data_IF_279285516571
#
_entry.id   IF_279285516571
#
_cell.length_a   1.000
_cell.length_b   1.000
_cell.length_c   1.000
_cell.angle_alpha   90.00
_cell.angle_beta   90.00
_cell.angle_gamma   90.00
#
_symmetry.space_group_name_H-M   'P 1'
#
loop_
_entity.id
_entity.type
_entity.pdbx_description
1 polymer ?
#
# COMPACT_ATOMS: atom_id res chain seq x y z
N UNK A 1 16.52 -20.15 17.50
CA UNK A 1 16.47 -20.27 16.73
C UNK A 1 16.00 -19.82 15.40
N UNK A 2 17.22 -19.11 14.50
CA UNK A 2 16.25 -18.56 13.39
C UNK A 2 15.47 -19.68 12.23
N UNK A 3 14.22 -19.32 12.08
CA UNK A 3 13.74 -20.02 11.28
C UNK A 3 13.91 -19.81 9.53
N UNK A 4 14.42 -21.56 9.02
CA UNK A 4 14.96 -21.65 8.02
C UNK A 4 14.26 -21.15 6.69
N UNK A 5 14.72 -20.54 5.96
CA UNK A 5 13.94 -19.47 4.67
C UNK A 5 13.26 -20.28 4.29
N UNK A 6 12.07 -20.20 3.70
CA UNK A 6 10.82 -20.64 3.31
C UNK A 6 11.26 -20.85 1.67
N UNK A 7 11.19 -22.01 1.18
CA UNK A 7 11.69 -22.42 -0.11
C UNK A 7 10.81 -21.71 -1.18
N UNK A 8 10.96 -21.64 -2.21
CA UNK A 8 10.06 -20.73 -3.49
C UNK A 8 8.46 -21.47 -3.80
N UNK A 9 9.06 -22.86 -3.60
CA UNK A 9 7.83 -24.21 -3.89
C UNK A 9 6.68 -23.57 -2.64
N UNK A 10 7.09 -23.70 -0.93
CA UNK A 10 6.63 -23.27 0.11
C UNK A 10 5.73 -21.87 -0.15
N UNK A 11 6.03 -20.61 -0.83
CA UNK A 11 5.76 -19.55 -1.14
C UNK A 11 4.57 -19.97 -1.99
N UNK A 12 5.11 -20.22 -3.18
CA UNK A 12 3.89 -20.78 -3.96
C UNK A 12 2.70 -21.71 -3.53
N UNK A 13 2.76 -22.71 -3.12
CA UNK A 13 1.51 -23.38 -2.25
C UNK A 13 0.84 -22.54 -1.03
N UNK A 14 1.65 -21.56 -0.54
CA UNK A 14 1.03 -20.19 0.50
C UNK A 14 0.45 -19.76 0.27
N UNK A 15 0.84 -18.91 -1.30
CA UNK A 15 0.07 -17.97 -2.18
C UNK A 15 -1.15 -18.58 -2.72
N UNK A 16 -1.55 -19.93 -2.98
CA UNK A 16 -2.72 -20.75 -3.76
C UNK A 16 -3.44 -20.95 -2.20
N UNK A 17 -2.85 -21.01 -1.02
CA UNK A 17 -4.09 -21.26 -0.08
C UNK A 17 -4.37 -20.30 0.40
N UNK A 18 -4.05 -19.04 0.62
CA UNK A 18 -4.45 -17.40 0.42
C UNK A 18 -5.92 -17.53 -0.89
N UNK A 19 -5.22 -17.64 -1.99
CA UNK A 19 -6.46 -17.54 -3.18
C UNK A 19 -7.31 -18.28 -2.92
N UNK A 20 -6.96 -19.51 -2.14
CA UNK A 20 -8.33 -20.33 -2.17
C UNK A 20 -9.25 -20.17 -0.80
N UNK A 21 -8.70 -19.40 0.03
CA UNK A 21 -9.34 -19.34 1.52
C UNK A 21 -10.29 -17.74 0.97
N UNK A 22 -9.48 -16.77 0.61
CA UNK A 22 -10.13 -15.94 0.44
C UNK A 22 -11.46 -15.74 -0.44
N UNK A 23 -11.38 -16.94 -1.57
CA UNK A 23 -12.32 -17.35 -2.61
C UNK A 23 -13.21 -17.92 -1.99
N UNK A 24 -13.09 -18.74 -0.60
CA UNK A 24 -14.06 -19.80 -0.25
C UNK A 24 -14.41 -18.59 0.56
N UNK A 25 -14.14 -17.34 0.93
CA UNK A 25 -14.31 -16.66 2.10
C UNK A 25 -15.97 -15.85 1.15
N UNK A 26 -15.17 -15.76 0.02
CA UNK A 26 -15.95 -14.79 -0.99
C UNK A 26 -17.53 -15.67 -1.51
N UNK A 27 -17.55 -16.77 -1.58
CA UNK A 27 -17.79 -17.58 -1.54
C UNK A 27 -19.32 -17.86 -0.72
N UNK A 28 -18.69 -17.68 0.65
CA UNK A 28 -19.69 -18.01 1.67
C UNK A 28 -20.52 -16.40 1.71
N UNK A 29 -19.89 -15.16 1.88
CA UNK A 29 -20.54 -13.96 1.53
C UNK A 29 -21.58 -13.87 0.08
N UNK A 30 -21.05 -14.56 -0.71
CA UNK A 30 -22.75 -15.00 -2.00
C UNK A 30 -23.36 -15.48 -1.60
N UNK A 31 -23.62 -16.51 -0.64
CA UNK A 31 -24.21 -17.44 -0.23
C UNK A 31 -25.26 -16.72 0.22
N UNK A 32 -24.23 -16.01 1.87
CA UNK A 32 -24.97 -15.26 2.70
C UNK A 32 -25.92 -13.83 2.32
N UNK A 33 -25.19 -13.11 1.23
CA UNK A 33 -25.96 -11.56 0.45
C UNK A 33 -27.26 -12.13 -0.62
N UNK A 34 -26.79 -13.52 -1.31
CA UNK A 34 -27.51 -13.53 -2.69
C UNK A 34 -28.46 -15.08 -2.41
N UNK A 35 -27.51 -16.14 -2.66
CA UNK A 35 -28.55 -17.23 -2.45
C UNK A 35 -27.50 -18.28 -2.92
N UNK A 36 -27.48 -19.79 -2.49
CA UNK A 36 -26.76 -21.11 -2.68
C UNK A 36 -26.80 -20.95 -4.77
N UNK A 37 -27.89 -21.02 -4.57
CA UNK A 37 -27.87 -21.53 -6.83
C UNK A 37 -27.12 -20.77 -6.94
N UNK A 38 -27.10 -19.48 -6.89
CA UNK A 38 -26.52 -18.04 -7.59
C UNK A 38 -24.81 -18.41 -6.96
N UNK A 39 -24.66 -18.93 -6.13
CA UNK A 39 -22.96 -19.46 -5.88
C UNK A 39 -22.69 -20.53 -6.43
N UNK A 40 -23.41 -21.60 -6.70
CA UNK A 40 -23.09 -22.86 -7.95
C UNK A 40 -23.16 -21.85 -8.91
N UNK A 41 -23.66 -20.84 -9.65
CA UNK A 41 -23.71 -20.81 -11.02
C UNK A 41 -22.34 -19.50 -11.29
N UNK A 42 -21.81 -19.01 -10.47
CA UNK A 42 -20.87 -18.65 -9.94
C UNK A 42 -19.83 -19.73 -10.23
N UNK A 43 -19.66 -20.48 -9.48
CA UNK A 43 -18.61 -21.68 -9.61
C UNK A 43 -18.50 -22.59 -10.69
N UNK A 44 -19.76 -22.75 -11.21
CA UNK A 44 -20.26 -23.32 -12.77
C UNK A 44 -19.44 -22.69 -13.55
N UNK A 45 -19.63 -21.28 -14.00
CA UNK A 45 -19.25 -20.08 -15.08
C UNK A 45 -17.68 -20.74 -14.78
N UNK A 46 -17.19 -20.76 -13.31
CA UNK A 46 -15.68 -20.46 -12.64
C UNK A 46 -14.92 -21.56 -13.47
N UNK A 47 -15.65 -22.80 -13.14
CA UNK A 47 -15.03 -24.64 -13.94
C UNK A 47 -15.06 -24.42 -15.38
N UNK A 48 -16.28 -23.89 -16.23
CA UNK A 48 -16.39 -23.98 -17.59
C UNK A 48 -15.59 -22.74 -18.06
N UNK A 49 -14.61 -21.79 -17.75
CA UNK A 49 -13.91 -20.78 -18.07
C UNK A 49 -12.42 -21.26 -17.90
N UNK A 50 -12.31 -21.83 -17.20
CA UNK A 50 -11.13 -22.87 -16.58
C UNK A 50 -10.82 -24.04 -17.66
N UNK A 51 -11.75 -24.70 -17.82
CA UNK A 51 -11.85 -26.19 -18.78
C UNK A 51 -11.30 -25.35 -20.33
N UNK A 52 -12.51 -23.93 -20.93
CA UNK A 52 -12.04 -23.68 -22.09
C UNK A 52 -10.69 -22.68 -22.38
N UNK A 53 -9.68 -22.50 -21.03
CA UNK A 53 -8.59 -21.93 -21.31
C UNK A 53 -8.31 -23.32 -21.60
N UNK A 54 -8.01 -24.01 -21.00
CA UNK A 54 -7.27 -25.70 -21.27
C UNK A 54 -7.28 -26.69 -22.58
N UNK A 55 -8.42 -25.57 -23.59
CA UNK A 55 -8.88 -26.05 -24.87
C UNK A 55 -10.07 -27.07 -25.32
N UNK A 56 -10.63 -26.93 -24.18
CA UNK A 56 -12.08 -27.34 -24.02
C UNK A 56 -13.51 -27.18 -24.83
N UNK A 57 -13.47 -27.33 -26.07
CA UNK A 57 -14.58 -26.92 -26.73
C UNK A 57 -15.86 -27.10 -26.58
N UNK A 58 -16.33 -28.15 -25.94
CA UNK A 58 -17.48 -28.33 -25.33
C UNK A 58 -17.71 -27.62 -23.68
N UNK A 59 -16.78 -27.53 -22.75
CA UNK A 59 -16.63 -26.66 -22.29
C UNK A 59 -17.10 -24.97 -22.64
N UNK A 60 -16.11 -24.36 -23.53
CA UNK A 60 -16.67 -23.28 -23.97
C UNK A 60 -18.05 -23.26 -24.96
N UNK A 61 -18.86 -24.32 -25.50
CA UNK A 61 -19.87 -24.19 -25.61
C UNK A 61 -21.29 -23.83 -24.38
N UNK A 62 -20.75 -24.73 -23.39
CA UNK A 62 -21.78 -24.72 -22.16
C UNK A 62 -21.95 -23.64 -21.87
N UNK A 63 -20.61 -22.96 -21.49
CA UNK A 63 -20.08 -21.62 -20.86
C UNK A 63 -20.89 -20.46 -21.84
N UNK A 64 -20.99 -20.29 -23.07
CA UNK A 64 -21.49 -19.88 -23.77
C UNK A 64 -23.30 -19.37 -23.27
N UNK A 65 -23.44 -20.87 -23.75
CA UNK A 65 -24.95 -21.10 -23.38
C UNK A 65 -25.53 -20.87 -21.57
N UNK A 66 -24.83 -20.61 -21.04
CA UNK A 66 -25.22 -20.53 -19.59
C UNK A 66 -24.79 -19.13 -19.58
N UNK A 67 -23.76 -18.65 -19.84
CA UNK A 67 -23.76 -16.82 -19.80
C UNK A 67 -25.02 -16.21 -20.60
N UNK A 68 -25.68 -16.72 -21.64
CA UNK A 68 -26.52 -16.09 -22.60
C UNK A 68 -27.80 -16.93 -21.62
N UNK A 69 -27.76 -17.53 -20.77
CA UNK A 69 -29.45 -17.99 -20.46
C UNK A 69 -29.41 -17.07 -19.02
N UNK A 70 -28.44 -16.13 -18.15
CA UNK A 70 -28.42 -15.17 -17.24
C UNK A 70 -29.60 -14.17 -17.59
N UNK A 71 -30.00 -13.73 -16.60
CA UNK A 71 -30.81 -12.42 -16.38
C UNK A 71 -30.07 -11.34 -16.19
N UNK A 72 -30.07 -9.80 -16.72
CA UNK A 72 -29.47 -8.89 -16.55
C UNK A 72 -28.57 -8.76 -14.87
N UNK A 73 -29.52 -9.32 -13.81
CA UNK A 73 -29.10 -9.04 -12.60
C UNK A 73 -28.10 -9.80 -12.19
N UNK A 74 -28.30 -10.98 -12.42
CA UNK A 74 -27.69 -12.44 -12.35
C UNK A 74 -26.26 -11.98 -13.43
N UNK A 75 -26.11 -11.24 -14.37
CA UNK A 75 -24.82 -11.08 -15.00
C UNK A 75 -24.22 -9.50 -14.30
N UNK A 76 -24.70 -9.07 -14.08
CA UNK A 76 -24.38 -7.41 -13.00
C UNK A 76 -23.67 -8.32 -11.96
N UNK A 77 -24.61 -9.41 -11.12
CA UNK A 77 -23.39 -10.22 -9.85
C UNK A 77 -22.80 -10.66 -10.36
N UNK A 78 -22.35 -11.63 -11.22
CA UNK A 78 -21.27 -12.31 -11.87
C UNK A 78 -20.05 -11.50 -12.50
N UNK A 79 -20.30 -10.34 -12.72
CA UNK A 79 -19.38 -9.58 -13.10
C UNK A 79 -18.51 -9.02 -11.78
N UNK A 80 -19.55 -9.06 -10.77
CA UNK A 80 -19.23 -8.30 -9.26
C UNK A 80 -18.77 -9.53 -8.89
N UNK A 81 -18.95 -10.83 -8.61
CA UNK A 81 -18.01 -11.58 -8.00
C UNK A 81 -16.60 -12.11 -8.52
N UNK A 82 -16.42 -11.96 -9.69
CA UNK A 82 -15.53 -12.22 -10.55
C UNK A 82 -14.28 -10.97 -10.46
N UNK A 83 -14.75 -9.96 -10.14
CA UNK A 83 -14.05 -8.37 -10.20
C UNK A 83 -13.71 -8.62 -8.86
N UNK A 84 -14.48 -8.92 -7.70
CA UNK A 84 -13.77 -9.22 -5.93
C UNK A 84 -12.74 -10.15 -6.12
N UNK A 85 -13.27 -11.38 -6.62
CA UNK A 85 -12.10 -12.86 -6.37
C UNK A 85 -11.04 -12.11 -7.18
N UNK A 86 -10.95 -11.22 -8.30
CA UNK A 86 -9.41 -11.17 -8.60
C UNK A 86 -8.78 -9.51 -8.07
N UNK A 87 -9.43 -9.02 -7.51
CA UNK A 87 -8.79 -8.12 -6.16
C UNK A 87 -8.60 -8.77 -4.83
N UNK A 88 -8.93 -9.70 -4.59
CA UNK A 88 -8.69 -10.24 -3.43
C UNK A 88 -7.15 -11.12 -4.14
N UNK A 89 -7.01 -11.97 -5.17
CA UNK A 89 -6.20 -12.67 -5.72
C UNK A 89 -5.00 -11.79 -5.67
N UNK A 90 -5.37 -10.34 -6.70
CA UNK A 90 -4.14 -9.47 -6.38
C UNK A 90 -3.74 -8.75 -5.10
N UNK A 91 -4.66 -8.87 -4.01
CA UNK A 91 -4.11 -8.79 -2.97
C UNK A 91 -3.02 -9.82 -2.02
N UNK A 92 -3.41 -11.13 -2.40
CA UNK A 92 -2.29 -12.22 -2.15
C UNK A 92 -1.15 -11.92 -2.62
N UNK A 93 -1.25 -11.80 -3.87
CA UNK A 93 -0.08 -12.11 -4.82
C UNK A 93 0.56 -10.50 -4.83
N UNK A 94 0.62 -9.71 -4.26
CA UNK A 94 1.33 -8.62 -4.05
C UNK A 94 1.50 -8.59 -2.37
N UNK A 95 0.93 -9.56 -1.16
CA UNK A 95 1.60 -9.67 -0.14
C UNK A 95 2.26 -10.39 -0.53
N UNK A 96 2.49 -11.90 -0.99
CA UNK A 96 3.66 -12.96 -1.69
C UNK A 96 5.05 -12.08 -1.91
N UNK A 97 4.88 -11.14 -2.94
CA UNK A 97 5.81 -10.77 -3.40
C UNK A 97 6.60 -9.25 -2.82
N UNK A 98 6.05 -8.92 -1.77
CA UNK A 98 6.34 -8.16 -0.99
C UNK A 98 7.34 -9.52 0.27
N UNK A 99 6.91 -10.18 0.52
CA UNK A 99 7.37 -11.03 1.45
C UNK A 99 8.78 -11.55 0.64
N UNK A 100 8.60 -11.80 -0.69
CA UNK A 100 9.65 -12.76 -1.60
C UNK A 100 10.77 -11.57 -1.95
N UNK A 101 10.40 -10.06 -1.64
CA UNK A 101 11.24 -9.03 -2.00
C UNK A 101 12.05 -8.96 -0.35
N UNK A 102 11.45 -9.16 0.89
CA UNK A 102 11.91 -9.34 1.98
C UNK A 102 13.07 -9.87 2.31
N UNK A 103 12.03 -11.21 1.90
CA UNK A 103 13.35 -12.44 2.01
C UNK A 103 14.67 -12.16 1.31
N UNK A 104 14.56 -11.89 -0.17
CA UNK A 104 15.87 -11.64 -0.87
C UNK A 104 16.85 -10.43 -0.19
N UNK A 105 16.13 -9.58 0.46
CA UNK A 105 16.42 -8.42 1.20
C UNK A 105 17.75 -8.16 2.68
N UNK A 106 17.30 -9.65 3.21
CA UNK A 106 17.93 -9.88 4.64
C UNK A 106 19.60 -10.17 4.13
N UNK A 107 20.07 -8.43 3.51
CA UNK A 107 21.50 -8.94 3.44
C UNK A 107 21.56 -8.83 1.72
N UNK A 108 20.66 -8.72 0.75
CA UNK A 108 20.52 -9.03 -0.58
C UNK A 108 19.21 -8.37 -1.26
N UNK A 109 19.32 -6.85 -1.55
CA UNK A 109 18.04 -6.05 -2.03
C UNK A 109 18.82 -5.12 -2.93
N UNK A 110 18.23 -4.62 -3.86
CA UNK A 110 18.64 -3.31 -5.24
C UNK A 110 19.57 -2.89 -4.35
N UNK A 111 19.35 -2.29 -3.01
CA UNK A 111 20.18 -0.92 -2.57
C UNK A 111 21.14 -1.50 -2.14
N UNK A 112 21.23 -2.68 -1.75
CA UNK A 112 22.66 -3.78 -0.84
C UNK A 112 23.08 -4.04 -2.34
N UNK A 113 22.77 -5.07 -3.47
CA UNK A 113 23.50 -5.25 -4.57
C UNK A 113 24.08 -4.14 -5.07
N UNK A 114 23.44 -2.46 -5.38
CA UNK A 114 24.09 -1.75 -5.87
C UNK A 114 25.33 -0.90 -5.38
N UNK A 115 25.02 -1.23 -3.91
CA UNK A 115 26.48 -0.67 -3.05
C UNK A 115 27.16 -1.61 -3.52
N UNK A 116 27.21 -2.95 -3.24
CA UNK A 116 28.47 -3.97 -3.32
C UNK A 116 29.27 -3.70 -4.70
N UNK A 117 28.27 -3.47 -6.20
CA UNK A 117 28.51 -3.19 -6.86
C UNK A 117 29.69 -1.68 -7.20
N UNK A 118 29.11 -0.56 -6.27
CA UNK A 118 30.09 0.42 -6.18
C UNK A 118 31.30 0.11 -5.51
N UNK A 119 31.16 -0.59 -4.52
CA UNK A 119 32.54 -1.21 -3.83
C UNK A 119 33.57 -2.14 -4.64
N UNK A 120 32.97 -2.90 -5.68
CA UNK A 120 33.60 -3.89 -6.65
C UNK A 120 34.17 -2.69 -7.82
N UNK A 121 33.58 -1.48 -8.24
CA UNK A 121 33.88 -0.34 -9.13
C UNK A 121 35.11 0.49 -7.69
N UNK A 122 35.47 0.69 -6.89
CA UNK A 122 36.46 1.15 -6.42
C UNK A 122 35.81 2.31 -6.23
N UNK A 123 34.64 2.61 -6.22
CA UNK A 123 34.38 4.20 -5.52
C UNK A 123 34.46 4.40 -4.35
N UNK A 124 35.09 5.44 -4.04
CA UNK A 124 35.83 5.97 -2.97
C UNK A 124 34.12 6.20 -1.77
N UNK A 125 34.22 6.70 -0.70
CA UNK A 125 33.23 6.64 0.50
C UNK A 125 32.82 8.37 0.26
N UNK A 126 33.95 9.31 0.18
CA UNK A 126 33.95 10.49 -0.14
C UNK A 126 32.92 10.32 -1.84
N UNK A 127 33.69 10.22 -2.64
CA UNK A 127 32.71 10.37 -4.00
C UNK A 127 31.63 9.84 -4.22
N UNK A 128 31.19 8.84 -3.37
CA UNK A 128 29.99 8.29 -3.09
C UNK A 128 28.60 9.52 -2.26
N UNK A 129 29.41 9.84 -1.44
CA UNK A 129 28.49 10.75 -0.26
C UNK A 129 28.52 12.07 -1.43
N UNK A 130 29.30 12.51 -1.94
CA UNK A 130 29.32 13.45 -2.47
C UNK A 130 28.51 13.36 -3.73
N UNK A 131 27.95 12.35 -4.37
CA UNK A 131 27.07 12.36 -5.35
C UNK A 131 25.62 11.87 -4.88
N UNK A 132 25.76 11.23 -3.41
CA UNK A 132 24.51 11.08 -2.90
C UNK A 132 23.54 12.92 -2.57
N UNK A 133 24.35 13.15 -2.58
CA UNK A 133 24.07 14.64 -2.34
C UNK A 133 23.17 15.10 -3.36
N UNK A 134 23.65 14.83 -4.71
CA UNK A 134 23.15 15.22 -5.70
C UNK A 134 22.13 14.37 -6.41
N UNK A 135 22.21 13.30 -6.07
CA UNK A 135 20.80 12.23 -6.65
C UNK A 135 19.13 12.89 -6.33
N UNK A 136 18.71 12.71 -7.20
CA UNK A 136 17.02 12.67 -7.19
C UNK A 136 16.22 11.80 -7.85
N UNK A 137 15.59 10.96 -7.04
CA UNK A 137 14.56 9.86 -7.50
C UNK A 137 12.98 10.73 -7.66
N UNK A 138 12.98 11.19 -8.77
CA UNK A 138 11.36 11.58 -8.46
C UNK A 138 9.81 10.86 -9.18
N UNK A 139 9.69 9.49 -8.54
CA UNK A 139 8.75 9.36 -9.01
C UNK A 139 7.77 9.69 -9.29
N UNK A 140 6.98 9.64 -10.49
CA UNK A 140 5.64 10.88 -11.25
C UNK A 140 4.57 9.85 -11.46
N UNK A 141 3.71 10.30 -9.93
CA UNK A 141 2.12 9.39 -10.46
C UNK A 141 1.17 10.17 -11.32
N UNK A 142 0.12 9.34 -12.27
CA UNK A 142 -0.77 9.63 -13.16
C UNK A 142 -1.61 8.95 -12.52
N UNK A 143 -2.64 9.82 -12.28
CA UNK A 143 -4.21 9.05 -12.85
C UNK A 143 -4.70 8.01 -13.67
N UNK A 144 -5.00 6.84 -13.86
CA UNK A 144 -5.29 6.08 -14.66
C UNK A 144 -6.94 6.11 -14.92
N UNK A 145 -7.26 6.50 -16.29
CA UNK A 145 -8.95 6.62 -16.38
C UNK A 145 -9.52 5.63 -16.09
N UNK A 146 -9.69 4.57 -15.67
CA UNK A 146 -9.63 2.84 -15.03
C UNK A 146 -9.73 2.98 -13.65
N UNK A 147 -8.95 3.73 -12.85
CA UNK A 147 -8.91 3.49 -11.69
C UNK A 147 -9.89 4.33 -11.21
N UNK A 148 -11.51 3.64 -11.17
CA UNK A 148 -12.80 4.41 -10.73
C UNK A 148 -13.14 3.45 -9.08
N UNK A 149 -12.19 3.13 -9.04
CA UNK A 149 -12.34 2.10 -7.36
C UNK A 149 -12.46 3.06 -6.07
N UNK A 150 -13.05 3.19 -5.27
CA UNK A 150 -13.55 3.95 -4.31
C UNK A 150 -12.37 4.26 -2.98
N UNK A 151 -12.11 5.18 -2.63
CA UNK A 151 -11.39 5.26 -1.49
C UNK A 151 -11.25 3.66 -0.66
N UNK A 152 -12.84 3.68 0.13
CA UNK A 152 -13.47 2.43 1.03
C UNK A 152 -13.26 1.08 0.07
N UNK A 153 -13.28 0.98 -0.67
CA UNK A 153 -12.65 -0.25 -1.31
C UNK A 153 -11.17 -0.48 -1.20
N UNK A 154 -10.35 0.92 -1.70
CA UNK A 154 -8.82 0.85 -1.15
C UNK A 154 -8.20 0.04 0.15
N UNK A 155 -9.29 0.93 0.91
CA UNK A 155 -8.61 0.68 2.14
C UNK A 155 -9.08 -0.55 2.38
N UNK A 156 -10.45 -0.99 2.15
CA UNK A 156 -10.62 -2.56 2.51
C UNK A 156 -9.56 -3.51 1.89
N UNK A 157 -8.66 -3.40 0.77
CA UNK A 157 -7.97 -4.13 0.44
C UNK A 157 -6.70 -4.19 0.70
N UNK A 158 -6.11 -2.91 1.28
CA UNK A 158 -5.11 -2.73 2.39
C UNK A 158 -5.46 -3.82 3.95
N UNK A 159 -6.23 -2.93 4.41
CA UNK A 159 -6.79 -4.14 5.66
C UNK A 159 -6.46 -5.57 5.32
N UNK A 160 -7.23 -6.05 4.61
CA UNK A 160 -6.87 -7.35 4.41
C UNK A 160 -5.34 -7.97 3.64
N UNK A 161 -4.52 -6.76 2.99
CA UNK A 161 -3.30 -7.32 3.32
C UNK A 161 -2.27 -7.21 4.36
N UNK A 162 -2.59 -6.62 5.08
CA UNK A 162 -2.06 -6.07 6.50
C UNK A 162 -2.44 -7.71 7.74
N UNK A 163 -3.71 -7.80 7.50
CA UNK A 163 -4.37 -9.41 8.17
C UNK A 163 -3.79 -10.41 7.31
N UNK A 164 -3.37 -10.68 5.91
CA UNK A 164 -2.61 -12.21 5.74
C UNK A 164 -1.19 -11.93 6.14
N UNK A 165 -0.44 -10.35 6.12
CA UNK A 165 0.82 -10.42 6.96
C UNK A 165 0.85 -11.56 8.33
N UNK A 166 0.10 -10.57 9.04
CA UNK A 166 -0.35 -11.31 10.44
C UNK A 166 -0.60 -12.54 10.83
N UNK A 167 -1.29 -13.08 9.47
CA UNK A 167 -1.52 -14.10 9.87
C UNK A 167 -0.56 -15.57 9.52
N UNK A 168 0.80 -14.77 9.28
CA UNK A 168 1.86 -15.63 8.69
C UNK A 168 2.72 -16.14 10.10
N UNK A 169 2.56 -14.76 10.97
CA UNK A 169 3.09 -15.02 12.22
C UNK A 169 2.18 -15.50 13.19
N UNK A 170 0.48 -15.95 13.16
CA UNK A 170 -0.37 -16.26 13.95
C UNK A 170 -0.32 -17.16 14.53
N UNK A 171 -0.59 -17.53 15.99
CA UNK A 171 -0.99 -18.85 16.49
C UNK A 171 -2.22 -19.18 15.82
N UNK A 172 -3.06 -20.62 16.20
CA UNK A 172 -3.95 -20.96 15.40
C UNK A 172 -5.32 -20.38 15.97
N UNK A 173 -5.14 -19.76 17.38
CA UNK A 173 -6.33 -19.21 17.57
C UNK A 173 -6.19 -17.68 17.09
N UNK A 174 -5.33 -17.13 16.69
CA UNK A 174 -4.63 -15.87 16.19
C UNK A 174 -5.20 -16.14 14.24
N UNK A 175 -5.08 -16.77 13.96
CA UNK A 175 -5.42 -17.03 12.62
C UNK A 175 -7.18 -17.54 12.39
N UNK A 176 -7.39 -18.12 13.61
CA UNK A 176 -9.26 -17.92 13.01
C UNK A 176 -9.99 -16.47 13.27
N UNK A 177 -9.33 -16.13 14.05
CA UNK A 177 -9.64 -14.40 14.79
C UNK A 177 -9.44 -13.53 12.94
N UNK A 178 -8.21 -13.19 12.91
CA UNK A 178 -8.03 -13.25 11.62
C UNK A 178 -8.58 -13.67 10.42
N UNK A 179 -8.82 -14.72 9.86
CA UNK A 179 -9.74 -15.09 8.71
C UNK A 179 -11.22 -14.74 8.93
N UNK A 180 -11.92 -14.52 10.12
CA UNK A 180 -13.30 -14.08 10.92
C UNK A 180 -13.06 -12.42 9.96
N UNK A 181 -11.84 -11.92 10.38
CA UNK A 181 -12.30 -10.40 10.15
C UNK A 181 -11.96 -10.03 8.50
N UNK A 182 -11.16 -11.08 8.01
CA UNK A 182 -11.66 -10.96 6.87
C UNK A 182 -12.52 -11.43 6.20
N UNK A 183 -13.48 -12.12 6.15
CA UNK A 183 -14.34 -12.60 5.72
C UNK A 183 -15.77 -11.63 6.26
N UNK A 184 -15.25 -10.75 6.91
CA UNK A 184 -16.27 -9.27 7.69
C UNK A 184 -15.90 -8.26 6.44
N UNK A 185 -14.72 -8.20 5.93
CA UNK A 185 -14.36 -7.49 5.47
C UNK A 185 -14.73 -7.91 3.63
N UNK A 186 -14.92 -8.75 3.43
CA UNK A 186 -15.32 -9.60 2.04
C UNK A 186 -16.84 -8.92 1.95
N UNK A 187 -17.31 -9.13 3.58
CA UNK A 187 -18.94 -9.06 3.26
C UNK A 187 -19.37 -7.32 2.97
N UNK A 188 -18.26 -6.78 3.76
CA UNK A 188 -18.07 -4.97 3.38
C UNK A 188 -18.09 -4.75 1.91
N UNK A 189 -17.23 -5.68 1.47
CA UNK A 189 -16.87 -5.38 -0.62
C UNK A 189 -17.87 -5.61 -1.18
N UNK A 190 -18.66 -6.66 -0.87
CA UNK A 190 -19.40 -7.60 -1.48
C UNK A 190 -20.82 -6.31 -1.75
N UNK A 191 -20.71 -5.66 -0.22
CA UNK A 191 -22.02 -5.03 -0.03
C UNK A 191 -21.69 -3.44 -0.76
N UNK A 192 -20.42 -2.84 -1.20
CA UNK A 192 -19.80 -1.89 -1.30
C UNK A 192 -20.32 -1.74 -3.11
N UNK A 193 -20.68 -0.36 -3.35
CA UNK A 193 -20.44 -0.24 -4.66
C UNK A 193 -18.85 -0.08 -4.80
N UNK A 194 -18.27 -0.94 -6.40
CA UNK A 194 -17.38 -0.79 -6.21
C UNK A 194 -16.91 0.39 -7.40
N UNK A 195 -18.08 1.04 -8.28
CA UNK A 195 -18.28 1.82 -9.17
C UNK A 195 -18.58 3.18 -8.82
N UNK A 196 -18.14 4.15 -9.30
CA UNK A 196 -18.40 5.83 -8.95
C UNK A 196 -19.53 5.90 -9.78
N UNK A 197 -20.96 6.01 -9.57
CA UNK A 197 -21.39 6.87 -10.57
C UNK A 197 -21.24 7.69 -11.60
N UNK A 198 -20.64 7.94 -11.30
CA UNK A 198 -20.44 9.90 -11.24
C UNK A 198 -18.74 9.68 -11.50
N UNK A 199 -18.23 9.98 -12.86
CA UNK A 199 -17.24 9.78 -13.53
C UNK A 199 -16.25 10.95 -12.68
N UNK A 200 -15.00 10.31 -11.94
CA UNK A 200 -14.25 11.40 -11.06
C UNK A 200 -13.87 12.26 -11.26
N UNK A 201 -14.00 13.42 -10.58
CA UNK A 201 -12.89 14.81 -10.78
C UNK A 201 -11.57 15.12 -10.96
N UNK A 202 -11.45 15.79 -11.32
CA UNK A 202 -9.37 15.79 -10.74
C UNK A 202 -9.27 15.84 -9.97
N UNK A 203 -9.79 16.47 -8.58
CA UNK A 203 -9.34 16.47 -7.48
C UNK A 203 -9.95 15.02 -6.79
N UNK A 204 -11.40 14.14 -7.19
CA UNK A 204 -10.88 13.22 -6.33
C UNK A 204 -9.67 11.91 -6.85
N UNK A 205 -9.18 12.54 -8.30
CA UNK A 205 -8.15 11.97 -8.83
C UNK A 205 -6.99 11.75 -8.30
N UNK A 206 -6.66 13.30 -7.84
CA UNK A 206 -5.76 13.90 -7.10
C UNK A 206 -5.69 13.16 -5.25
N UNK A 207 -7.12 12.93 -4.94
CA UNK A 207 -6.91 12.39 -3.31
C UNK A 207 -6.68 10.98 -3.35
N UNK A 208 -6.54 10.08 -4.43
CA UNK A 208 -6.63 8.70 -4.52
C UNK A 208 -4.97 8.95 -4.33
N UNK A 209 -4.47 9.60 -5.35
CA UNK A 209 -3.09 9.50 -5.82
C UNK A 209 -2.05 10.08 -4.21
N UNK A 210 -2.59 10.91 -3.92
CA UNK A 210 -2.31 11.59 -2.23
C UNK A 210 -2.51 9.99 -1.24
N UNK A 211 -3.80 9.69 -1.14
CA UNK A 211 -3.53 8.76 -0.11
C UNK A 211 -2.30 7.43 -0.49
N UNK A 212 -2.03 7.21 -1.79
CA UNK A 212 -0.68 5.85 -2.12
C UNK A 212 0.67 6.76 -1.50
N UNK A 213 0.08 8.24 -2.35
CA UNK A 213 1.98 8.60 -1.81
C UNK A 213 2.23 8.75 0.00
N UNK A 214 0.67 8.97 0.66
CA UNK A 214 0.61 8.73 2.45
C UNK A 214 1.18 7.29 2.71
N UNK A 215 0.68 6.33 2.17
CA UNK A 215 1.17 5.03 2.44
C UNK A 215 2.88 5.15 2.20
N UNK A 216 3.08 5.49 1.19
CA UNK A 216 4.90 5.39 0.92
C UNK A 216 5.68 5.83 1.68
N UNK A 217 5.23 7.19 2.26
CA UNK A 217 5.72 7.87 3.01
C UNK A 217 5.94 7.60 4.52
N UNK A 218 4.53 6.81 4.90
CA UNK A 218 4.55 6.00 6.58
C UNK A 218 5.37 4.94 6.73
N UNK A 219 5.47 3.92 5.47
CA UNK A 219 5.70 2.27 5.72
C UNK A 219 6.64 2.67 4.71
N UNK A 220 7.26 2.56 3.55
CA UNK A 220 8.36 2.32 2.59
C UNK A 220 9.75 3.51 2.51
N UNK A 221 9.51 4.54 2.68
CA UNK A 221 10.33 5.40 3.28
C UNK A 221 11.11 5.66 4.12
N UNK A 222 11.22 5.24 5.59
CA UNK A 222 11.58 5.08 6.52
C UNK A 222 12.51 3.56 6.33
N UNK A 223 12.01 2.41 5.41
CA UNK A 223 12.81 1.28 6.01
C UNK A 223 13.95 1.55 4.49
N UNK A 224 13.77 2.23 3.73
CA UNK A 224 14.98 2.42 2.88
C UNK A 224 15.40 3.49 3.20
N UNK A 225 15.21 4.43 4.06
CA UNK A 225 15.94 5.32 4.67
C UNK A 225 17.05 4.71 6.00
N UNK A 226 16.87 3.43 6.54
CA UNK A 226 16.86 3.12 7.67
C UNK A 226 18.20 1.56 7.01
N UNK A 227 17.80 1.86 5.70
CA UNK A 227 18.72 -0.01 4.78
C UNK A 227 20.39 1.36 4.56
N UNK A 228 19.62 2.76 3.67
CA UNK A 228 20.56 3.68 3.12
C UNK A 228 21.30 4.37 4.62
N UNK A 229 21.07 4.35 5.37
CA UNK A 229 21.82 5.03 6.82
C UNK A 229 23.22 3.77 7.40
N UNK A 230 22.60 2.13 7.49
CA UNK A 230 23.27 1.50 7.51
C UNK A 230 24.31 0.94 6.06
N UNK A 231 23.92 0.90 5.21
CA UNK A 231 24.92 0.97 4.10
C UNK A 231 26.04 1.91 4.05
N UNK A 232 25.58 3.60 4.68
CA UNK A 232 26.26 4.62 4.74
C UNK A 232 27.28 4.56 6.04
N UNK A 233 26.77 3.93 7.23
CA UNK A 233 27.84 3.52 8.41
C UNK A 233 28.60 2.43 8.25
N UNK A 234 28.48 1.37 7.40
CA UNK A 234 29.32 0.08 7.24
C UNK A 234 30.80 0.60 6.11
N UNK A 235 30.39 1.74 5.71
CA UNK A 235 31.33 2.72 4.83
C UNK A 235 32.30 3.45 5.23
N UNK A 236 31.72 4.15 6.83
CA UNK A 236 32.18 5.04 7.53
C UNK A 236 31.62 6.86 6.99
N UNK A 237 30.92 6.59 6.24
CA UNK A 237 29.87 7.75 5.54
C UNK A 237 29.10 8.26 6.37
N UNK A 238 29.25 9.56 6.92
CA UNK A 238 28.08 10.28 7.21
C UNK A 238 26.84 11.25 6.31
N UNK A 239 25.90 10.39 6.11
CA UNK A 239 24.83 10.85 5.52
C UNK A 239 24.32 12.29 6.00
N UNK A 240 23.70 13.55 5.39
CA UNK A 240 23.91 14.92 5.71
C UNK A 240 22.46 15.14 6.18
N UNK A 241 21.88 15.17 7.51
CA UNK A 241 20.48 15.43 7.73
C UNK A 241 19.24 16.30 7.05
N UNK A 242 19.97 16.80 6.04
CA UNK A 242 18.86 18.05 4.54
C UNK A 242 18.85 16.49 3.36
N UNK A 243 19.22 15.58 3.70
CA UNK A 243 19.28 14.74 2.12
C UNK A 243 17.96 14.39 2.10
N UNK A 244 17.72 14.43 0.77
CA UNK A 244 16.16 14.43 0.34
C UNK A 244 16.47 13.74 -1.19
N UNK A 245 16.65 12.54 -1.12
CA UNK A 245 17.23 11.88 -2.38
C UNK A 245 15.66 11.61 -3.61
N UNK A 246 14.76 11.20 -2.78
CA UNK A 246 13.57 10.97 -3.09
C UNK A 246 12.30 11.89 -2.87
N UNK A 247 11.69 12.08 -4.19
CA UNK A 247 10.87 13.04 -4.08
C UNK A 247 9.63 12.92 -5.11
N UNK A 248 8.21 12.57 -4.56
CA UNK A 248 7.05 12.65 -5.03
C UNK A 248 6.91 13.70 -5.88
N UNK A 249 6.32 13.37 -7.41
CA UNK A 249 5.67 14.08 -8.02
C UNK A 249 4.46 13.48 -8.62
N UNK A 250 3.17 14.59 -8.95
CA UNK A 250 1.69 14.14 -9.77
C UNK A 250 1.72 14.68 -10.63
N UNK A 251 1.36 14.30 -11.74
CA UNK A 251 0.55 15.12 -12.76
C UNK A 251 -1.17 15.59 -12.66
N UNK A 252 -1.66 14.90 -11.71
CA UNK A 252 -3.01 15.11 -11.70
C UNK A 252 -3.33 16.37 -10.73
N UNK A 253 -4.30 17.21 -11.61
CA UNK A 253 -4.64 18.19 -11.22
C UNK A 253 -3.76 19.41 -11.89
N UNK A 254 -2.81 19.20 -12.38
CA UNK A 254 -1.75 20.34 -13.17
C UNK A 254 -1.69 19.69 -14.70
N UNK A 255 -1.45 19.05 -14.99
CA UNK A 255 -1.33 18.63 -16.51
C UNK A 255 -3.01 18.67 -17.15
N UNK A 256 -3.31 19.25 -17.81
CA UNK A 256 -4.50 19.44 -18.19
C UNK A 256 -4.74 18.89 -19.74
N UNK A 257 -4.00 18.22 -20.77
CA UNK A 257 -3.81 17.67 -21.78
C UNK A 257 -5.31 17.39 -22.55
N UNK A 258 -5.69 18.75 -22.65
CA UNK A 258 -7.27 18.75 -23.15
C UNK A 258 -8.15 18.83 -22.37
N UNK A 259 -8.31 17.76 -20.96
CA UNK A 259 -9.02 18.25 -20.41
C UNK A 259 -9.34 19.76 -19.58
N UNK A 260 -10.98 19.97 -19.63
CA UNK A 260 -11.45 21.15 -19.46
C UNK A 260 -11.81 21.08 -18.07
N UNK A 261 -11.84 19.92 -17.24
CA UNK A 261 -11.81 20.04 -15.93
C UNK A 261 -10.49 20.37 -14.88
N UNK A 262 -9.29 20.72 -15.90
CA UNK A 262 -8.49 20.36 -15.37
C UNK A 262 -7.96 22.33 -15.48
N UNK A 263 -8.63 23.09 -14.52
CA UNK A 263 -8.45 24.60 -14.13
C UNK A 263 -7.14 25.14 -13.27
N UNK A 264 -7.03 26.09 -13.36
CA UNK A 264 -6.40 26.77 -12.60
C UNK A 264 -6.59 26.70 -11.24
N UNK A 265 -7.81 26.88 -10.90
CA UNK A 265 -8.42 26.55 -9.14
C UNK A 265 -8.58 25.16 -9.28
N UNK A 266 -8.66 24.56 -9.83
CA UNK A 266 -8.32 22.72 -9.14
C UNK A 266 -7.07 22.30 -9.18
N UNK A 267 -5.82 23.12 -10.13
CA UNK A 267 -4.64 22.85 -9.57
C UNK A 267 -4.29 23.48 -7.82
N UNK A 268 -4.86 24.85 -7.84
CA UNK A 268 -4.79 25.13 -6.65
C UNK A 268 -5.36 24.34 -5.30
N UNK A 269 -6.33 24.17 -5.35
CA UNK A 269 -7.47 23.06 -4.61
C UNK A 269 -6.43 22.01 -4.55
N UNK A 270 -5.76 21.55 -5.55
CA UNK A 270 -5.01 19.64 -5.53
C UNK A 270 -3.86 20.67 -4.70
N UNK A 271 -2.99 21.66 -5.11
CA UNK A 271 -2.12 22.30 -4.17
C UNK A 271 -2.33 22.09 -2.45
N UNK A 272 -3.14 22.84 -2.55
CA UNK A 272 -3.86 22.84 -1.07
C UNK A 272 -3.76 21.33 -0.09
N UNK A 273 -4.83 20.60 -0.70
CA UNK A 273 -4.42 19.33 -0.35
C UNK A 273 -3.04 18.71 0.00
N UNK A 274 -2.85 18.96 -1.10
CA UNK A 274 -1.35 18.01 -0.76
C UNK A 274 -0.19 18.34 0.30
N UNK A 275 -0.60 20.20 0.59
CA UNK A 275 -0.09 20.76 1.77
C UNK A 275 -0.78 20.32 2.85
N UNK A 276 -2.10 20.14 3.33
CA UNK A 276 -2.54 19.92 4.33
C UNK A 276 -2.29 18.22 4.92
N UNK A 277 -2.18 17.74 3.66
CA UNK A 277 -2.00 16.52 3.92
C UNK A 277 -0.39 16.34 4.17
N UNK A 278 0.44 16.80 3.82
CA UNK A 278 1.95 17.20 4.55
C UNK A 278 2.41 17.36 5.36
N UNK A 279 1.29 18.28 6.33
CA UNK A 279 1.46 19.13 6.73
C UNK A 279 0.81 18.05 8.17
N UNK A 280 -0.55 17.43 7.71
CA UNK A 280 -0.69 16.07 9.14
C UNK A 280 0.23 15.08 8.96
N UNK A 281 0.78 14.82 8.02
CA UNK A 281 1.78 13.29 8.29
C UNK A 281 3.30 13.99 8.84
N UNK A 282 3.57 15.24 8.85
CA UNK A 282 4.71 16.16 9.51
C UNK A 282 4.74 16.01 11.55
N UNK A 283 2.71 16.76 11.29
CA UNK A 283 2.01 16.48 12.23
C UNK A 283 2.13 15.38 13.34
N UNK A 284 1.74 14.45 12.11
CA UNK A 284 1.86 13.00 13.10
C UNK A 284 3.29 11.92 13.92
N UNK A 285 3.71 12.86 12.98
CA UNK A 285 5.62 12.21 13.27
C UNK A 285 6.00 13.08 14.59
N UNK A 286 6.03 14.23 14.79
CA UNK A 286 6.49 15.44 15.65
C UNK A 286 5.55 14.72 17.06
N UNK A 287 4.65 14.68 16.76
CA UNK A 287 3.92 13.73 17.81
C UNK A 287 4.42 12.10 18.63
N UNK A 288 4.53 11.65 17.65
CA UNK A 288 5.16 10.12 17.44
C UNK A 288 6.37 10.22 18.64
N UNK A 289 7.38 11.13 17.98
CA UNK A 289 8.38 11.27 18.58
C UNK A 289 8.12 12.25 20.10
N UNK A 290 7.70 13.35 20.36
CA UNK A 290 7.18 13.72 21.76
C UNK A 290 6.95 12.42 22.46
N UNK A 291 6.07 11.88 21.88
CA UNK A 291 5.79 10.38 22.42
C UNK A 291 6.58 9.43 23.30
N UNK A 292 7.51 9.50 22.31
CA UNK A 292 9.09 8.62 22.49
C UNK A 292 10.01 8.94 23.21
N UNK A 293 9.99 10.57 22.96
CA UNK A 293 10.71 11.64 24.18
C UNK A 293 10.69 11.69 25.87
N UNK A 294 9.29 10.94 25.52
CA UNK A 294 8.73 11.67 27.32
C UNK A 294 9.43 10.76 28.26
N UNK A 295 10.51 10.86 28.55
CA UNK A 295 11.85 10.93 29.37
C UNK A 295 11.74 11.47 30.49
N UNK A 296 12.07 10.95 31.71
CA UNK A 296 12.63 11.83 32.89
C UNK A 296 13.73 12.82 32.82
N UNK A 297 13.42 14.22 33.05
CA UNK A 297 13.82 14.88 33.29
C UNK A 297 14.70 15.15 34.47
N UNK A 298 14.61 14.49 34.93
CA UNK A 298 15.11 13.88 36.30
C UNK A 298 16.85 13.50 36.46
N UNK A 299 16.76 12.44 35.42
CA UNK A 299 17.41 11.09 35.08
C UNK A 299 18.59 11.21 33.80
N UNK A 300 17.85 11.98 32.92
CA UNK A 300 18.73 12.81 32.36
C UNK A 300 18.28 14.18 31.32
N UNK A 301 18.61 15.27 32.09
CA UNK A 301 18.06 16.72 31.54
C UNK A 301 18.24 17.18 30.30
N UNK A 302 17.54 17.31 29.72
CA UNK A 302 17.66 18.13 28.73
C UNK A 302 18.86 18.94 28.77
N UNK A 303 19.63 19.36 26.79
CA UNK A 303 20.81 20.13 26.98
C UNK A 303 20.28 21.34 27.32
N UNK A 304 21.77 22.13 27.90
CA UNK A 304 21.59 23.68 27.86
C UNK A 304 20.80 24.32 26.53
N UNK A 305 21.47 23.77 25.29
CA UNK A 305 21.19 24.52 24.15
C UNK A 305 19.78 24.32 23.73
N UNK A 306 19.19 23.00 24.17
CA UNK A 306 17.79 22.91 24.20
C UNK A 306 16.96 23.85 24.78
N UNK A 307 17.56 23.72 25.79
CA UNK A 307 16.75 24.68 26.68
C UNK A 307 16.75 25.91 26.49
N UNK A 308 17.57 26.59 26.07
CA UNK A 308 18.14 27.92 25.34
C UNK A 308 16.60 28.43 24.12
N UNK A 309 16.81 27.20 23.46
CA UNK A 309 16.52 27.16 22.05
C UNK A 309 14.61 27.50 22.49
N UNK A 310 14.28 26.38 23.50
CA UNK A 310 13.17 26.41 23.97
C UNK A 310 12.08 27.61 24.90
N UNK A 311 13.33 27.92 25.40
CA UNK A 311 12.98 29.87 25.60
C UNK A 311 12.73 30.70 24.97
N UNK A 312 13.87 30.94 23.87
CA UNK A 312 13.65 31.71 22.47
C UNK A 312 12.10 31.73 21.69
N UNK A 313 12.26 30.15 21.39
CA UNK A 313 10.71 30.02 20.66
C UNK A 313 9.49 30.36 21.68
N UNK A 314 9.70 30.26 22.95
CA UNK A 314 8.21 30.39 23.69
C UNK A 314 8.47 31.74 24.02
N UNK A 315 9.01 32.39 23.75
CA UNK A 315 9.18 34.09 23.68
C UNK A 315 9.04 34.89 22.28
N UNK A 316 8.85 34.05 21.59
CA UNK A 316 8.43 34.57 19.87
C UNK A 316 6.74 34.02 19.54
N UNK A 317 6.80 32.45 20.35
CA UNK A 317 5.64 32.28 19.95
C UNK A 317 4.56 31.37 21.13
N UNK A 318 4.42 32.50 22.38
CA UNK A 318 3.75 32.46 23.36
C UNK A 318 2.54 31.14 23.51
N UNK A 319 1.83 31.50 22.66
CA UNK A 319 0.49 30.50 22.61
C UNK A 319 1.31 29.06 21.85
N UNK A 320 1.86 28.64 21.42
CA UNK A 320 2.53 27.06 21.59
C UNK A 320 3.07 26.58 22.98
N UNK A 321 3.42 27.44 23.59
CA UNK A 321 3.75 26.59 25.50
C UNK A 321 2.38 26.90 26.16
N UNK A 322 1.36 27.15 26.04
CA UNK A 322 0.38 27.01 26.92
C UNK A 322 -0.19 25.73 26.82
N UNK A 323 -0.02 24.44 25.72
CA UNK A 323 -0.38 23.28 25.93
C UNK A 323 0.79 21.98 26.55
N UNK A 324 1.68 22.74 26.99
CA UNK A 324 2.98 22.06 27.15
C UNK A 324 3.43 22.00 28.55
N UNK A 325 2.60 22.35 29.56
CA UNK A 325 2.51 22.56 31.03
C UNK A 325 1.49 21.23 31.63
#
# INVERSE_FOLDING_TARGET
VSPTPETASERQDRLRADIRRLGAQLGDSIQRNVSVEFFELVEKVRILARSTREGDEAARAELEETVAGVSDIEAILLVRAFTIYFHLANVAEQVNRVEELRLKTEGSGELFDTFARIDEAGISPELLAARLRTVEYRPVFTAHPTEASRRSVLQKRSEIAELLRERTDATESGEVRIDRRIGEIIDLLWLSDELRKVKPTPVDEARAIIFYVEGLVENALPLVWTDLDHLAEERGMELPDDLTPIRFGSWVGGDRDGNPFVTAQVTDEVLTLQRQRALRLLRSGVQDLAGDLSVSGTIRPITAELAEWIADSSAEHPRLVEGLS
#
